data_IF_706200118879
#
_entry.id   IF_706200118879
#
_cell.length_a   1.000
_cell.length_b   1.000
_cell.length_c   1.000
_cell.angle_alpha   90.00
_cell.angle_beta   90.00
_cell.angle_gamma   90.00
#
_symmetry.space_group_name_H-M   'P 1'
#
loop_
_entity.id
_entity.type
_entity.pdbx_description
1 polymer ?
#
# COMPACT_ATOMS: atom_id res chain seq x y z
N UNK A 1 45.76 15.32 -3.02
CA UNK A 1 45.10 16.32 -2.18
C UNK A 1 43.74 16.02 -2.35
N UNK A 2 42.76 15.21 -1.74
CA UNK A 2 41.40 14.38 -1.67
C UNK A 2 40.87 14.25 -1.10
N UNK A 3 40.70 14.79 0.46
CA UNK A 3 40.19 14.00 1.66
C UNK A 3 38.76 13.03 1.65
N UNK A 4 39.05 11.72 2.50
CA UNK A 4 38.02 10.88 2.40
C UNK A 4 36.47 11.63 3.19
N UNK A 5 35.63 11.69 2.54
CA UNK A 5 34.42 12.16 2.94
C UNK A 5 33.46 10.83 3.99
N UNK A 6 33.64 11.26 5.62
CA UNK A 6 33.41 10.49 6.50
C UNK A 6 32.13 9.73 6.56
N UNK A 7 32.34 8.63 6.69
CA UNK A 7 31.74 7.37 7.44
C UNK A 7 30.88 7.66 8.60
N UNK A 8 29.48 8.47 8.75
CA UNK A 8 29.22 8.64 9.98
C UNK A 8 27.68 8.98 10.29
N UNK A 9 26.87 8.12 9.45
CA UNK A 9 25.45 8.01 9.73
C UNK A 9 24.61 6.86 10.00
N UNK A 10 25.12 5.97 10.55
CA UNK A 10 24.69 4.59 10.84
C UNK A 10 24.54 4.31 12.53
N UNK A 11 24.57 4.90 13.57
CA UNK A 11 24.68 4.42 14.71
C UNK A 11 23.74 5.45 15.77
N UNK A 12 22.96 6.23 14.94
CA UNK A 12 21.90 7.21 15.29
C UNK A 12 20.27 5.86 15.77
N UNK A 13 19.75 5.63 15.06
CA UNK A 13 18.70 4.76 14.58
C UNK A 13 18.49 3.86 15.18
N UNK A 14 19.27 3.10 15.98
CA UNK A 14 19.17 1.61 17.28
C UNK A 14 18.82 2.31 18.73
N UNK A 15 18.46 3.85 19.14
CA UNK A 15 18.38 4.03 20.35
C UNK A 15 16.40 4.24 20.58
N UNK A 16 15.60 4.30 19.96
CA UNK A 16 14.47 5.08 20.01
C UNK A 16 13.22 3.59 20.01
N UNK A 17 13.23 2.51 20.30
CA UNK A 17 12.49 1.37 20.96
C UNK A 17 12.32 1.13 21.91
N UNK A 18 12.30 2.46 22.70
CA UNK A 18 12.13 2.14 24.18
C UNK A 18 10.55 2.06 24.16
N UNK A 19 9.82 0.84 24.80
CA UNK A 19 8.55 -0.05 24.47
C UNK A 19 7.87 0.93 25.36
N UNK A 20 7.02 1.84 24.71
CA UNK A 20 5.85 2.51 25.39
C UNK A 20 5.13 1.75 25.91
N UNK A 21 4.59 2.37 27.36
CA UNK A 21 4.04 2.13 28.32
C UNK A 21 2.87 1.73 27.64
N UNK A 22 1.40 0.74 27.57
CA UNK A 22 0.71 0.76 27.00
C UNK A 22 -0.55 2.01 27.40
N UNK A 23 -0.76 2.38 26.27
CA UNK A 23 -1.82 3.74 26.69
C UNK A 23 -3.15 3.14 27.52
N UNK A 24 -4.26 4.08 28.01
CA UNK A 24 -5.25 3.63 27.65
C UNK A 24 -6.21 3.03 27.23
N UNK A 25 -5.78 3.63 25.35
CA UNK A 25 -6.20 3.66 24.21
C UNK A 25 -5.76 1.98 23.94
N UNK A 26 -4.85 1.39 24.00
CA UNK A 26 -4.40 0.21 23.69
C UNK A 26 -5.00 -0.76 24.58
N UNK A 27 -5.58 -0.32 25.77
CA UNK A 27 -6.05 -1.40 27.02
C UNK A 27 -7.35 -1.31 26.83
N UNK A 28 -8.36 -0.39 26.38
CA UNK A 28 -9.54 -0.60 25.95
C UNK A 28 -9.95 -1.03 24.07
N UNK A 29 -8.81 -0.69 23.26
CA UNK A 29 -8.66 -1.63 21.88
C UNK A 29 -8.83 -3.25 22.61
N UNK A 30 -7.76 -4.11 23.31
CA UNK A 30 -7.52 -4.95 23.55
C UNK A 30 -8.75 -5.69 24.25
N UNK A 31 -9.30 -4.89 24.96
CA UNK A 31 -10.95 -5.70 25.96
C UNK A 31 -11.26 -5.59 24.95
N UNK A 32 -11.80 -4.22 23.61
CA UNK A 32 -12.97 -4.68 22.45
C UNK A 32 -12.29 -5.68 21.52
N UNK A 33 -11.10 -5.77 21.61
CA UNK A 33 -11.05 -7.15 20.20
C UNK A 33 -10.75 -8.40 21.52
N UNK A 34 -10.87 -8.71 22.18
CA UNK A 34 -10.76 -9.84 22.96
C UNK A 34 -11.75 -10.34 22.50
N UNK A 35 -11.71 -11.87 22.31
CA UNK A 35 -13.07 -13.12 21.67
C UNK A 35 -12.96 -13.04 20.26
N UNK A 36 -12.58 -11.97 19.58
CA UNK A 36 -12.73 -11.79 17.95
C UNK A 36 -12.11 -12.36 17.55
N UNK A 37 -10.74 -12.91 17.74
CA UNK A 37 -9.75 -13.62 16.81
C UNK A 37 -8.96 -12.80 16.16
N UNK A 38 -7.62 -13.19 15.44
CA UNK A 38 -7.24 -12.63 14.68
C UNK A 38 -7.96 -13.81 13.36
N UNK A 39 -8.58 -13.50 11.82
CA UNK A 39 -8.80 -13.95 10.96
C UNK A 39 -7.86 -14.76 10.29
N UNK A 40 -7.75 -15.60 10.07
CA UNK A 40 -6.96 -16.53 9.37
C UNK A 40 -6.30 -15.74 7.77
N UNK A 41 -5.08 -15.59 7.33
CA UNK A 41 -4.50 -15.26 6.59
C UNK A 41 -5.43 -15.77 5.14
N UNK A 42 -6.26 -14.78 4.48
CA UNK A 42 -7.11 -15.05 3.31
C UNK A 42 -6.08 -14.03 2.37
N UNK A 43 -6.31 -14.05 0.71
CA UNK A 43 -5.86 -13.34 -0.16
C UNK A 43 -6.67 -12.11 -0.13
N UNK A 44 -5.96 -11.31 -0.91
CA UNK A 44 -6.95 -9.94 -0.78
C UNK A 44 -7.74 -10.06 -1.74
N UNK A 45 -9.20 -10.22 -2.08
CA UNK A 45 -10.23 -10.07 -3.07
C UNK A 45 -10.60 -8.58 -3.33
N UNK A 46 -10.91 -8.25 -4.09
CA UNK A 46 -10.94 -7.12 -4.78
C UNK A 46 -12.90 -7.03 -4.84
N UNK A 47 -12.93 -5.49 -4.67
CA UNK A 47 -14.49 -5.68 -5.00
C UNK A 47 -15.12 -5.70 -6.36
N UNK A 48 -16.35 -5.50 -6.90
CA UNK A 48 -16.31 -5.78 -7.93
C UNK A 48 -16.75 -4.68 -9.08
N UNK A 49 -16.38 -3.85 -8.62
CA UNK A 49 -15.85 -2.36 -9.70
C UNK A 49 -14.43 -2.68 -9.70
N UNK A 50 -13.89 -2.70 -8.34
CA UNK A 50 -12.00 -3.11 -9.34
C UNK A 50 -11.78 -3.96 -10.58
N UNK A 51 -12.74 -4.99 -10.10
CA UNK A 51 -12.21 -6.16 -10.78
C UNK A 51 -12.94 -5.40 -12.59
N UNK A 52 -14.23 -4.56 -12.64
CA UNK A 52 -14.83 -4.04 -14.12
C UNK A 52 -13.46 -3.04 -14.39
N UNK A 53 -13.49 -2.01 -13.50
CA UNK A 53 -12.09 -1.07 -13.90
C UNK A 53 -10.44 -1.70 -14.10
N UNK A 54 -10.54 -2.96 -13.91
CA UNK A 54 -8.75 -3.44 -14.18
C UNK A 54 -9.44 -4.03 -15.50
N UNK A 55 -10.47 -4.71 -15.94
CA UNK A 55 -11.07 -5.41 -17.00
C UNK A 55 -11.21 -4.84 -18.30
N UNK A 56 -11.84 -2.98 -17.77
CA UNK A 56 -12.02 -1.71 -19.09
C UNK A 56 -10.91 -1.33 -19.06
N UNK A 57 -9.63 -1.07 -17.81
CA UNK A 57 -8.63 -0.26 -18.11
C UNK A 57 -7.58 -0.90 -19.28
N UNK A 58 -7.79 -2.28 -19.71
CA UNK A 58 -6.97 -2.71 -20.43
C UNK A 58 -7.27 -2.65 -21.98
N UNK A 59 -8.54 -2.08 -22.14
CA UNK A 59 -9.18 -2.37 -23.74
C UNK A 59 -9.19 -0.72 -23.91
N UNK A 60 -9.54 0.22 -23.06
CA UNK A 60 -9.71 1.69 -23.44
C UNK A 60 -9.40 2.69 -21.88
N UNK A 61 -9.95 3.90 -22.40
CA UNK A 61 -9.62 4.62 -21.00
C UNK A 61 -10.64 4.73 -20.64
N UNK A 62 -10.39 4.99 -19.00
CA UNK A 62 -11.38 4.69 -18.13
C UNK A 62 -11.28 5.62 -17.05
N UNK A 63 -12.46 5.93 -16.46
CA UNK A 63 -12.70 7.33 -15.36
C UNK A 63 -13.21 6.46 -14.24
N UNK A 64 -12.63 6.09 -12.97
CA UNK A 64 -12.85 5.81 -12.05
C UNK A 64 -13.71 6.86 -11.01
N UNK A 65 -15.20 6.81 -10.47
CA UNK A 65 -15.63 7.75 -9.73
C UNK A 65 -16.13 7.25 -8.44
N UNK A 66 -15.42 6.70 -7.28
CA UNK A 66 -15.67 6.37 -6.20
C UNK A 66 -15.01 7.40 -4.68
N UNK A 67 -14.79 7.45 -3.66
CA UNK A 67 -14.78 8.30 -2.61
C UNK A 67 -13.57 7.50 -1.94
N UNK A 68 -12.43 8.51 -1.25
CA UNK A 68 -11.60 8.40 -0.51
C UNK A 68 -11.78 7.20 0.42
N UNK A 69 -10.50 5.65 0.29
CA UNK A 69 -10.75 4.69 0.95
C UNK A 69 -11.32 3.42 0.42
N UNK A 70 -11.75 3.59 -1.03
CA UNK A 70 -12.31 2.22 -1.99
C UNK A 70 -11.15 1.62 -2.42
N UNK A 71 -10.25 2.37 -2.72
CA UNK A 71 -9.02 1.62 -3.18
C UNK A 71 -8.87 1.64 -4.41
N UNK A 72 -9.04 2.92 -5.37
CA UNK A 72 -9.03 3.50 -6.53
C UNK A 72 -7.30 3.36 -6.62
N UNK A 73 -6.59 3.31 -5.73
CA UNK A 73 -5.37 3.53 -5.72
C UNK A 73 -4.83 1.81 -6.67
N UNK A 74 -5.30 0.85 -5.99
CA UNK A 74 -4.94 -0.15 -6.18
C UNK A 74 -5.17 -0.51 -7.60
N UNK A 75 -6.85 -0.04 -8.45
CA UNK A 75 -6.74 -0.13 -9.53
C UNK A 75 -5.62 0.39 -10.65
N UNK A 76 -4.88 1.61 -9.96
CA UNK A 76 -4.10 2.33 -10.85
C UNK A 76 -2.53 1.45 -10.79
N UNK A 77 -2.17 1.11 -9.10
CA UNK A 77 -0.98 -0.30 -9.36
C UNK A 77 -0.81 -1.39 -10.17
N UNK A 78 -2.73 -2.15 -10.15
CA UNK A 78 -2.74 -2.91 -11.14
C UNK A 78 -2.77 -2.85 -12.27
N UNK A 79 -2.77 -1.86 -12.98
CA UNK A 79 -3.24 -1.72 -14.16
C UNK A 79 -1.44 -1.31 -14.84
N UNK A 80 -0.66 -1.01 -13.81
CA UNK A 80 0.82 -0.18 -14.23
C UNK A 80 1.56 -1.80 -14.40
N UNK A 81 1.14 -2.34 -13.46
CA UNK A 81 1.99 -4.12 -13.08
C UNK A 81 1.73 -5.04 -14.69
N UNK A 82 0.30 -4.77 -14.72
CA UNK A 82 -0.29 -5.85 -15.83
C UNK A 82 0.76 -5.57 -17.05
N UNK A 83 0.54 -4.04 -16.88
CA UNK A 83 1.24 -3.45 -18.39
C UNK A 83 2.66 -3.69 -18.51
N UNK A 84 3.29 -3.34 -17.57
CA UNK A 84 5.10 -3.46 -17.88
C UNK A 84 5.11 -5.23 -17.45
N UNK A 85 4.38 -5.99 -17.09
CA UNK A 85 4.44 -7.32 -17.09
C UNK A 85 4.64 -7.77 -18.53
N UNK A 86 3.76 -7.43 -19.58
CA UNK A 86 3.38 -8.08 -20.66
C UNK A 86 4.41 -6.84 -21.63
N UNK A 87 5.59 -6.59 -20.98
CA UNK A 87 6.60 -6.23 -21.94
C UNK A 87 6.25 -5.04 -22.81
N UNK A 88 5.05 -4.37 -22.86
CA UNK A 88 4.52 -3.18 -23.63
C UNK A 88 5.21 -2.11 -22.48
N UNK A 89 5.42 -1.12 -23.05
CA UNK A 89 5.82 0.36 -23.20
C UNK A 89 5.25 1.34 -22.70
N UNK A 90 5.25 2.23 -21.04
CA UNK A 90 4.23 2.56 -20.33
C UNK A 90 3.52 3.52 -22.04
N UNK A 91 2.11 3.39 -21.20
CA UNK A 91 1.14 4.58 -22.17
C UNK A 91 1.59 5.76 -21.83
N UNK A 92 1.97 6.38 -23.45
CA UNK A 92 1.61 7.89 -23.40
C UNK A 92 0.64 8.70 -22.43
N UNK A 93 1.09 9.63 -21.67
CA UNK A 93 -0.03 10.26 -20.65
C UNK A 93 -1.12 10.58 -21.68
N UNK A 94 -2.36 10.38 -21.14
CA UNK A 94 -3.80 10.86 -20.99
C UNK A 94 -3.28 12.76 -21.51
N UNK A 95 -3.57 13.28 -22.84
CA UNK A 95 -3.59 14.61 -23.07
C UNK A 95 -4.78 14.92 -22.15
#
# INVERSE_FOLDING_TARGET
MLEPVAKHRRAKHRRARRRASPTRLDSMAQKFLEGMGEPEPHPFRPSPFQEQALAAVMKRDVIVVAPTGSGKTWIAEQAIMRWLGQGAPPRPPCP
#
